data_IF_175200897175
#
_entry.id   IF_175200897175
#
_cell.length_a   1.000
_cell.length_b   1.000
_cell.length_c   1.000
_cell.angle_alpha   90.00
_cell.angle_beta   90.00
_cell.angle_gamma   90.00
#
_symmetry.space_group_name_H-M   'P 1'
#
loop_
_entity.id
_entity.type
_entity.pdbx_description
1 polymer ?
#
# COMPACT_ATOMS: atom_id res chain seq x y z
N UNK A 1 24.76 9.15 -3.87
CA UNK A 1 23.19 8.70 -3.19
C UNK A 1 22.73 8.08 -4.19
N UNK A 2 22.24 6.55 -4.25
CA UNK A 2 21.77 5.47 -5.36
C UNK A 2 20.15 5.97 -5.59
N UNK A 3 19.35 6.06 -5.90
CA UNK A 3 18.49 5.95 -6.08
C UNK A 3 17.80 4.75 -6.60
N UNK A 4 16.84 3.90 -5.64
CA UNK A 4 16.47 2.75 -6.25
C UNK A 4 14.82 3.51 -6.29
N UNK A 5 14.69 3.36 -7.86
CA UNK A 5 13.21 2.72 -7.92
C UNK A 5 11.83 1.57 -7.75
N UNK A 6 11.30 1.59 -7.21
CA UNK A 6 10.57 0.44 -7.05
C UNK A 6 8.94 0.86 -6.54
N UNK A 7 8.35 -0.29 -7.81
CA UNK A 7 6.72 0.08 -7.51
C UNK A 7 6.31 -0.35 -6.43
N UNK A 8 5.37 0.55 -6.00
CA UNK A 8 4.81 0.08 -4.49
C UNK A 8 3.17 -0.20 -4.86
N UNK A 9 2.07 -0.71 -4.12
CA UNK A 9 1.01 -0.34 -4.27
C UNK A 9 0.33 0.28 -3.09
N UNK A 10 -0.18 1.22 -2.91
CA UNK A 10 -0.81 1.68 -1.91
C UNK A 10 -2.47 1.08 -2.13
N UNK A 11 -2.98 0.86 -0.91
CA UNK A 11 -4.09 0.17 -0.83
C UNK A 11 -5.08 0.97 0.42
N UNK A 12 -5.67 2.09 -0.14
CA UNK A 12 -6.38 2.78 0.93
C UNK A 12 -7.86 2.30 1.30
N UNK A 13 -7.82 2.14 2.50
CA UNK A 13 -9.43 2.12 3.07
C UNK A 13 -9.18 2.69 4.50
N UNK A 14 -9.99 4.17 4.33
CA UNK A 14 -10.69 4.70 5.70
C UNK A 14 -11.45 4.45 6.49
N UNK A 15 -11.41 4.39 7.66
CA UNK A 15 -11.36 3.76 8.89
C UNK A 15 -13.00 4.30 8.72
N UNK A 16 -13.60 5.44 8.10
CA UNK A 16 -14.78 5.95 8.33
C UNK A 16 -15.76 5.54 7.22
N UNK A 17 -15.05 4.63 6.54
CA UNK A 17 -15.46 3.88 5.17
C UNK A 17 -16.58 3.01 5.41
N UNK A 18 -17.84 2.67 4.61
CA UNK A 18 -19.32 1.44 5.38
C UNK A 18 -18.25 0.38 5.13
N UNK A 19 -19.02 -0.31 5.48
CA UNK A 19 -18.43 -1.99 5.48
C UNK A 19 -18.51 -2.33 4.28
N UNK A 20 -19.68 -2.22 3.37
CA UNK A 20 -20.17 -2.42 2.00
C UNK A 20 -18.46 -1.71 0.78
N UNK A 21 -18.57 -0.57 1.17
CA UNK A 21 -17.04 -0.25 0.31
C UNK A 21 -15.78 -0.80 0.11
N UNK A 22 -15.47 -1.26 1.90
CA UNK A 22 -14.39 -1.76 2.35
C UNK A 22 -14.63 -3.16 1.59
N UNK A 23 -15.29 -3.79 1.58
CA UNK A 23 -15.29 -4.58 1.45
C UNK A 23 -15.09 -5.40 -0.53
N UNK A 24 -16.02 -4.52 -0.59
CA UNK A 24 -16.02 -4.67 -2.51
C UNK A 24 -14.31 -4.23 -2.69
N UNK A 25 -13.65 -2.76 -2.15
CA UNK A 25 -12.07 -2.48 -2.30
C UNK A 25 -11.23 -4.04 -2.15
N UNK A 26 -11.53 -4.27 -1.05
CA UNK A 26 -10.41 -5.68 -0.15
C UNK A 26 -10.99 -6.41 -1.94
N UNK A 27 -12.10 -7.03 -2.52
CA UNK A 27 -11.95 -7.84 -3.19
C UNK A 27 -11.36 -7.24 -4.56
N UNK A 28 -11.06 -6.24 -4.68
CA UNK A 28 -11.18 -5.44 -5.96
C UNK A 28 -9.20 -5.52 -6.27
N UNK A 29 -9.08 -5.29 -4.68
CA UNK A 29 -6.96 -5.41 -4.54
C UNK A 29 -6.85 -6.77 -4.86
N UNK A 30 -7.56 -7.52 -4.66
CA UNK A 30 -6.47 -9.36 -4.60
C UNK A 30 -6.70 -9.28 -6.11
N UNK A 31 -7.71 -8.87 -7.01
CA UNK A 31 -7.51 -8.88 -8.32
C UNK A 31 -6.51 -8.44 -8.89
N UNK A 32 -6.07 -7.00 -8.54
CA UNK A 32 -5.15 -6.13 -8.95
C UNK A 32 -4.00 -6.79 -8.59
N UNK A 33 -3.93 -7.12 -7.59
CA UNK A 33 -2.24 -7.55 -6.86
C UNK A 33 -1.95 -8.55 -7.76
N UNK A 34 -3.06 -9.67 -8.26
CA UNK A 34 -2.58 -10.61 -9.29
C UNK A 34 -2.38 -9.94 -11.24
N UNK A 35 -2.76 -8.61 -11.01
CA UNK A 35 -2.71 -8.21 -12.25
C UNK A 35 -1.55 -7.81 -12.53
N UNK A 36 -0.99 -6.97 -11.14
CA UNK A 36 0.68 -5.89 -11.19
C UNK A 36 1.85 -7.21 -10.66
N UNK A 37 1.92 -7.81 -11.90
CA UNK A 37 3.44 -8.75 -11.01
C UNK A 37 4.48 -7.79 -11.41
N UNK A 38 5.39 -7.64 -9.90
CA UNK A 38 6.89 -7.02 -9.76
C UNK A 38 6.21 -5.83 -9.55
N UNK A 39 5.60 -5.67 -8.05
CA UNK A 39 5.34 -4.64 -7.35
C UNK A 39 6.18 -5.34 -5.96
N UNK A 40 7.15 -4.01 -5.47
CA UNK A 40 8.04 -4.64 -4.44
C UNK A 40 7.41 -4.58 -2.97
N UNK A 41 6.64 -3.78 -2.86
CA UNK A 41 5.69 -3.71 -1.65
C UNK A 41 4.17 -3.76 -1.79
N UNK A 42 3.54 -3.76 -0.40
CA UNK A 42 1.53 -3.22 -0.36
C UNK A 42 1.76 -2.35 0.57
N UNK A 43 1.06 -1.68 1.15
CA UNK A 43 1.10 -0.63 2.10
C UNK A 43 -0.31 -0.78 2.05
N UNK A 44 -0.92 -0.88 3.16
CA UNK A 44 -2.21 -0.82 3.68
C UNK A 44 -2.36 0.85 4.79
N UNK A 45 -3.02 1.42 3.93
CA UNK A 45 -2.93 3.05 4.79
C UNK A 45 -4.73 3.39 5.19
N UNK A 46 -5.67 3.18 6.30
CA UNK A 46 -6.47 3.60 7.10
C UNK A 46 -6.32 5.01 7.19
N UNK A 47 -5.27 5.32 8.17
CA UNK A 47 -5.45 7.35 7.87
C UNK A 47 -4.37 7.89 7.13
N UNK A 48 -4.67 9.07 7.06
CA UNK A 48 -4.06 10.19 6.44
C UNK A 48 -2.56 10.00 6.54
N UNK A 49 -2.68 10.20 8.12
CA UNK A 49 -1.09 10.03 8.70
C UNK A 49 -0.24 8.74 7.74
N UNK A 50 -0.53 7.88 7.51
CA UNK A 50 0.21 6.40 6.35
C UNK A 50 0.37 6.55 5.83
N UNK A 51 -0.09 7.94 4.95
CA UNK A 51 -0.01 8.35 3.82
C UNK A 51 1.43 9.35 3.61
N UNK A 52 2.04 9.92 4.40
CA UNK A 52 3.35 10.73 4.87
C UNK A 52 4.33 10.45 4.07
N UNK A 53 5.14 10.81 3.27
CA UNK A 53 6.14 10.45 2.67
C UNK A 53 7.10 9.69 3.64
N UNK A 54 7.51 10.40 4.57
CA UNK A 54 8.34 9.49 5.45
C UNK A 54 8.30 8.12 5.92
N UNK A 55 6.58 7.87 6.35
CA UNK A 55 6.18 6.71 6.89
C UNK A 55 6.00 5.74 6.20
N UNK A 56 5.96 5.99 4.94
CA UNK A 56 5.42 5.27 3.50
C UNK A 56 7.04 5.11 3.26
N UNK A 57 8.41 5.99 3.25
CA UNK A 57 10.32 5.25 3.07
C UNK A 57 10.28 4.57 4.18
N UNK A 58 10.00 4.85 5.49
CA UNK A 58 10.53 3.91 6.88
C UNK A 58 9.85 2.90 6.70
N UNK A 59 8.36 2.48 6.14
CA UNK A 59 7.71 1.23 6.19
C UNK A 59 8.52 0.16 5.16
N UNK A 60 8.31 1.03 3.88
CA UNK A 60 9.74 0.56 2.90
C UNK A 60 10.59 0.09 2.97
N UNK A 61 11.54 0.82 3.52
CA UNK A 61 13.03 0.68 4.05
C UNK A 61 13.01 -0.36 5.26
N UNK A 62 12.31 -0.94 6.07
CA UNK A 62 12.18 -2.02 7.06
C UNK A 62 11.50 -3.19 6.23
N UNK A 63 11.18 -3.08 5.04
CA UNK A 63 10.79 -4.52 5.05
C UNK A 63 11.34 -4.88 3.56
N UNK A 64 11.96 -3.93 2.94
CA UNK A 64 13.58 -4.75 2.06
C UNK A 64 14.45 -5.18 2.56
N UNK A 65 15.12 -4.85 3.94
CA UNK A 65 16.02 -5.11 4.82
C UNK A 65 15.82 -6.13 5.68
N UNK A 66 14.68 -6.13 5.76
CA UNK A 66 14.28 -7.29 6.83
C UNK A 66 14.42 -8.65 6.04
#
# INVERSE_FOLDING_TARGET
MQYSNKIILIAWSPDDAGVHPKMIYAASKEALKRSLEGFAYEIQANDSDDLEHSSILNAVLAKINA
#
